data_IF_131832680275
#
_entry.id   IF_131832680275
#
_cell.length_a   1.000
_cell.length_b   1.000
_cell.length_c   1.000
_cell.angle_alpha   90.00
_cell.angle_beta   90.00
_cell.angle_gamma   90.00
#
_symmetry.space_group_name_H-M   'P 1'
#
loop_
_entity.id
_entity.type
_entity.pdbx_description
1 polymer ?
#
# COMPACT_ATOMS: atom_id res chain seq x y z
N UNK A 1 -21.15 -27.90 -4.22
CA UNK A 1 -21.38 -26.06 -3.58
C UNK A 1 -20.95 -25.66 -4.76
N UNK A 2 -22.36 -24.72 -5.32
CA UNK A 2 -21.75 -23.97 -6.18
C UNK A 2 -20.41 -23.02 -5.97
N UNK A 3 -19.78 -22.72 -7.47
CA UNK A 3 -18.64 -21.92 -6.70
C UNK A 3 -19.04 -20.71 -6.67
N UNK A 4 -18.95 -19.97 -5.20
CA UNK A 4 -19.20 -18.76 -4.77
C UNK A 4 -18.59 -17.62 -5.76
N UNK A 5 -17.72 -17.33 -6.50
CA UNK A 5 -17.06 -16.63 -7.33
C UNK A 5 -17.17 -17.71 -9.46
N UNK A 6 -17.90 -17.06 -9.97
CA UNK A 6 -17.22 -17.68 -11.49
C UNK A 6 -16.02 -17.10 -11.78
N UNK A 7 -15.18 -18.06 -12.46
CA UNK A 7 -13.69 -17.55 -13.11
C UNK A 7 -14.24 -17.34 -14.48
N UNK A 8 -13.64 -15.87 -14.30
CA UNK A 8 -13.43 -15.31 -15.68
C UNK A 8 -12.67 -15.35 -16.49
N UNK A 9 -12.94 -15.53 -17.81
CA UNK A 9 -12.46 -15.39 -19.26
C UNK A 9 -11.00 -14.98 -18.93
N UNK A 10 -9.95 -16.19 -19.93
CA UNK A 10 -8.66 -16.06 -19.84
C UNK A 10 -8.24 -14.45 -20.46
N UNK A 11 -7.34 -13.50 -19.57
CA UNK A 11 -7.21 -11.73 -20.05
C UNK A 11 -8.43 -11.28 -19.71
N UNK A 12 -9.58 -11.66 -19.02
CA UNK A 12 -10.88 -10.34 -18.70
C UNK A 12 -10.30 -9.76 -17.82
N UNK A 13 -10.58 -8.45 -17.48
CA UNK A 13 -10.10 -7.21 -16.50
C UNK A 13 -10.75 -7.57 -15.21
N UNK A 14 -12.02 -8.54 -14.91
CA UNK A 14 -12.82 -8.92 -13.78
C UNK A 14 -11.92 -10.21 -13.09
N UNK A 15 -10.75 -10.67 -13.22
CA UNK A 15 -9.52 -11.47 -12.64
C UNK A 15 -9.02 -10.73 -11.35
N UNK A 16 -8.91 -9.84 -11.34
CA UNK A 16 -8.87 -8.92 -10.14
C UNK A 16 -9.74 -8.97 -9.30
N UNK A 17 -11.42 -8.36 -9.70
CA UNK A 17 -12.05 -8.81 -8.78
C UNK A 17 -12.60 -10.01 -8.59
N UNK A 18 -12.15 -10.71 -9.15
CA UNK A 18 -12.50 -12.52 -8.91
C UNK A 18 -11.42 -12.91 -7.72
N UNK A 19 -10.02 -12.36 -8.20
CA UNK A 19 -8.80 -12.76 -7.13
C UNK A 19 -8.87 -12.11 -5.48
N UNK A 20 -9.24 -11.02 -5.38
CA UNK A 20 -10.07 -10.11 -4.49
C UNK A 20 -11.02 -10.55 -3.75
N UNK A 21 -12.09 -10.97 -4.26
CA UNK A 21 -13.15 -11.54 -3.41
C UNK A 21 -13.02 -12.87 -3.00
N UNK A 22 -11.77 -14.01 -3.86
CA UNK A 22 -11.52 -15.02 -3.05
C UNK A 22 -10.53 -14.83 -2.21
N UNK A 23 -9.58 -13.66 -1.53
CA UNK A 23 -8.92 -13.69 -0.87
C UNK A 23 -9.05 -12.75 0.44
N UNK A 24 -10.64 -11.82 -0.27
CA UNK A 24 -11.09 -10.70 1.29
C UNK A 24 -11.91 -11.81 2.46
N UNK A 25 -12.35 -13.26 2.33
CA UNK A 25 -12.50 -14.11 3.53
C UNK A 25 -11.30 -14.33 4.46
N UNK A 26 -10.02 -14.50 3.97
CA UNK A 26 -9.13 -15.08 4.42
C UNK A 26 -8.54 -13.37 5.51
N UNK A 27 -8.47 -12.56 4.83
CA UNK A 27 -8.05 -10.69 5.52
C UNK A 27 -8.53 -10.41 6.65
N UNK A 28 -10.66 -11.44 6.50
CA UNK A 28 -11.41 -11.57 7.64
C UNK A 28 -11.10 -12.42 8.79
N UNK A 29 -10.44 -13.04 8.32
CA UNK A 29 -9.95 -13.81 9.43
C UNK A 29 -8.77 -13.35 10.00
N UNK A 30 -7.85 -12.13 9.63
CA UNK A 30 -6.73 -11.41 10.26
C UNK A 30 -7.08 -10.64 11.56
N UNK A 31 -7.89 -9.87 11.16
CA UNK A 31 -8.54 -8.76 12.09
C UNK A 31 -9.59 -9.24 13.05
N UNK A 32 -9.19 -8.63 14.30
CA UNK A 32 -9.81 -8.68 15.58
C UNK A 32 -11.24 -8.01 15.02
N UNK A 33 -12.62 -8.56 15.11
CA UNK A 33 -13.85 -8.34 14.93
C UNK A 33 -14.21 -8.80 16.00
N UNK A 34 -14.09 -8.73 17.65
CA UNK A 34 -14.88 -8.58 18.40
C UNK A 34 -14.85 -7.19 18.85
N UNK A 35 -15.72 -6.33 18.81
CA UNK A 35 -16.07 -4.85 18.72
C UNK A 35 -15.65 -4.45 20.49
N UNK A 36 -16.06 -5.26 22.12
CA UNK A 36 -15.56 -5.42 23.12
C UNK A 36 -13.71 -5.80 23.58
N UNK A 37 -13.21 -6.45 22.10
CA UNK A 37 -11.89 -6.57 22.66
C UNK A 37 -11.01 -5.08 22.15
N UNK A 38 -10.10 -5.04 22.93
CA UNK A 38 -8.76 -4.26 23.13
C UNK A 38 -8.02 -3.94 22.36
N UNK A 39 -8.38 -4.83 21.24
CA UNK A 39 -7.67 -4.82 20.15
C UNK A 39 -8.23 -4.73 18.79
N UNK A 40 -10.01 -4.45 19.10
CA UNK A 40 -10.33 -4.40 18.07
C UNK A 40 -10.18 -3.86 16.63
N UNK A 41 -9.97 -4.24 15.38
CA UNK A 41 -9.38 -3.68 14.25
C UNK A 41 -8.01 -4.03 14.09
N UNK A 42 -7.25 -4.86 14.90
CA UNK A 42 -5.86 -5.26 14.73
C UNK A 42 -5.92 -6.09 13.70
N UNK A 43 -5.50 -6.10 12.57
CA UNK A 43 -4.96 -7.16 11.62
C UNK A 43 -3.54 -7.98 11.96
N UNK A 44 -2.99 -7.98 12.80
CA UNK A 44 -1.59 -8.76 13.53
C UNK A 44 -2.33 -9.52 14.06
N UNK A 45 -2.47 -10.56 13.78
CA UNK A 45 -3.45 -12.16 14.51
C UNK A 45 -1.79 -12.69 15.61
N UNK A 46 -0.70 -12.21 15.22
CA UNK A 46 0.30 -13.21 15.88
C UNK A 46 -0.07 -12.07 17.14
N UNK A 47 0.01 -10.76 16.78
CA UNK A 47 -0.39 -9.64 18.39
C UNK A 47 -2.04 -10.40 19.26
N UNK A 48 -2.73 -9.89 18.59
CA UNK A 48 -4.30 -9.81 19.00
C UNK A 48 -4.75 -11.47 19.48
N UNK A 49 -4.57 -12.38 18.60
CA UNK A 49 -5.02 -13.86 18.98
C UNK A 49 -3.64 -14.62 19.64
N UNK A 50 -2.87 -15.18 18.73
CA UNK A 50 -1.63 -15.71 19.25
C UNK A 50 -1.12 -15.69 20.23
N UNK A 51 -0.76 -14.06 20.25
CA UNK A 51 0.03 -13.65 21.80
C UNK A 51 1.51 -14.23 21.29
N UNK A 52 1.80 -14.25 20.02
CA UNK A 52 3.31 -14.42 20.71
C UNK A 52 4.34 -13.45 20.22
N UNK A 53 4.03 -12.45 19.88
CA UNK A 53 4.42 -11.33 19.99
C UNK A 53 3.77 -10.09 20.98
N UNK A 54 5.08 -8.89 21.78
CA UNK A 54 4.49 -7.90 22.74
C UNK A 54 3.72 -6.62 22.18
N UNK A 55 4.10 -6.80 20.59
CA UNK A 55 3.80 -4.96 19.98
C UNK A 55 2.83 -5.78 18.66
N UNK A 56 2.08 -4.96 18.37
CA UNK A 56 1.89 -4.68 16.90
C UNK A 56 2.43 -4.67 15.80
N UNK A 57 2.90 -5.13 14.59
CA UNK A 57 3.82 -4.99 13.60
C UNK A 57 2.28 -3.44 12.72
N UNK A 58 2.78 -2.33 13.20
CA UNK A 58 2.25 -1.43 12.28
C UNK A 58 2.06 -1.36 11.04
N UNK A 59 2.65 -1.83 10.07
CA UNK A 59 2.43 -2.28 8.51
C UNK A 59 0.91 -3.16 8.63
N UNK A 60 0.45 -3.88 9.60
CA UNK A 60 -0.68 -4.92 9.09
C UNK A 60 -1.65 -4.23 9.19
N UNK A 61 -1.87 -3.18 9.76
CA UNK A 61 -3.03 -1.73 9.69
C UNK A 61 -3.48 -1.41 8.12
N UNK A 62 -2.24 -2.10 7.00
CA UNK A 62 -2.72 -1.38 5.39
C UNK A 62 -3.95 -1.88 4.85
N UNK A 63 -4.17 -3.13 5.51
CA UNK A 63 -5.67 -4.29 4.81
C UNK A 63 -6.92 -3.32 5.32
N UNK A 64 -6.97 -2.42 5.87
CA UNK A 64 -8.37 -1.85 5.87
C UNK A 64 -8.42 -1.27 4.31
N UNK A 65 -7.89 -0.99 3.01
CA UNK A 65 -8.18 -0.81 2.10
C UNK A 65 -8.67 -1.36 1.38
N UNK A 66 -8.58 -2.47 1.25
CA UNK A 66 -9.14 -3.70 0.61
C UNK A 66 -10.56 -3.64 0.92
N UNK A 67 -10.63 -3.73 2.56
CA UNK A 67 -12.21 -3.51 3.25
C UNK A 67 -13.23 -2.55 2.37
N UNK A 68 -12.25 -1.23 2.58
CA UNK A 68 -12.94 -0.35 2.10
C UNK A 68 -13.39 0.17 0.94
N UNK A 69 -12.13 -0.36 -0.29
CA UNK A 69 -12.59 -0.53 -1.74
C UNK A 69 -13.90 -1.63 -2.25
N UNK A 70 -13.63 -2.86 -1.34
CA UNK A 70 -14.90 -4.00 -1.10
C UNK A 70 -15.90 -3.06 -0.63
N UNK A 71 -16.58 -2.17 0.56
CA UNK A 71 -17.50 -1.81 0.37
C UNK A 71 -17.89 -0.88 -0.24
N UNK A 72 -17.08 0.18 -0.84
CA UNK A 72 -17.03 1.38 -1.98
C UNK A 72 -18.00 1.04 -2.91
N UNK A 73 -17.00 0.25 -3.39
CA UNK A 73 -17.48 -0.53 -5.42
C UNK A 73 -18.22 -1.62 -5.29
N UNK A 74 -19.16 -1.74 -6.08
CA UNK A 74 -20.19 -2.84 -7.01
C UNK A 74 -19.51 -4.10 -7.77
N UNK A 75 -17.99 -4.32 -7.22
CA UNK A 75 -17.30 -5.55 -8.14
C UNK A 75 -18.00 -6.51 -8.30
N UNK A 76 -17.83 -7.22 -9.78
CA UNK A 76 -18.36 -8.24 -9.94
C UNK A 76 -18.47 -10.04 -8.81
N UNK A 77 -19.52 -9.65 -8.79
CA UNK A 77 -19.45 -10.73 -7.60
C UNK A 77 -19.40 -10.70 -6.05
N UNK A 78 -19.08 -9.36 -5.84
CA UNK A 78 -18.90 -8.89 -4.11
C UNK A 78 -20.23 -8.68 -3.31
N UNK A 79 -19.97 -9.72 -2.26
CA UNK A 79 -21.12 -9.61 -1.32
C UNK A 79 -21.01 -8.53 -0.06
N UNK A 80 -19.82 -7.65 -0.43
CA UNK A 80 -19.51 -6.74 0.54
C UNK A 80 -19.77 -5.31 0.44
N UNK A 81 -20.36 -5.44 -0.87
CA UNK A 81 -20.51 -3.74 -0.94
C UNK A 81 -22.12 -3.24 -0.36
N UNK A 82 -21.49 -2.22 0.07
CA UNK A 82 -22.29 -1.35 1.63
C UNK A 82 -22.78 -2.34 2.19
N UNK A 83 -21.85 -3.57 2.96
CA UNK A 83 -21.70 -4.26 4.21
C UNK A 83 -21.26 -3.15 5.52
N UNK A 84 -21.90 -2.55 6.13
CA UNK A 84 -21.39 -2.04 7.35
C UNK A 84 -21.02 -2.48 8.57
N UNK A 85 -21.01 -4.04 8.36
CA UNK A 85 -19.76 -4.70 9.55
C UNK A 85 -18.82 -4.52 8.91
N UNK A 86 -18.05 -4.64 7.41
CA UNK A 86 -16.90 -4.59 6.97
C UNK A 86 -16.47 -3.24 7.10
N UNK A 87 -17.51 -1.74 6.50
CA UNK A 87 -17.29 -0.31 7.34
C UNK A 87 -16.20 -0.38 8.68
N UNK A 88 -16.89 -0.74 9.49
CA UNK A 88 -16.72 -0.15 11.08
C UNK A 88 -15.40 -1.75 10.81
N UNK A 89 -15.15 -2.64 10.32
CA UNK A 89 -13.62 -3.38 10.43
C UNK A 89 -12.84 -2.56 10.11
N UNK A 90 -13.12 -1.47 9.11
CA UNK A 90 -12.16 -0.46 8.16
C UNK A 90 -11.52 0.40 9.05
N UNK A 91 -12.84 1.25 9.69
CA UNK A 91 -12.72 2.33 10.66
C UNK A 91 -11.82 1.59 11.95
N UNK A 92 -12.42 0.63 12.54
CA UNK A 92 -11.83 -0.33 13.47
C UNK A 92 -10.33 -0.06 13.20
N UNK A 93 -9.60 -0.75 12.38
CA UNK A 93 -8.58 -0.66 11.81
C UNK A 93 -7.55 0.55 11.88
N UNK A 94 -8.34 1.87 11.21
CA UNK A 94 -7.83 3.16 11.51
C UNK A 94 -7.85 3.14 12.86
N UNK A 95 -8.13 3.33 13.53
CA UNK A 95 -8.52 3.66 15.49
C UNK A 95 -7.49 2.38 16.38
N UNK A 96 -7.93 1.49 15.98
CA UNK A 96 -6.29 0.61 16.37
C UNK A 96 -5.14 1.39 16.02
N UNK A 97 -4.85 1.16 14.93
CA UNK A 97 -3.61 2.36 14.72
C UNK A 97 -3.16 3.45 15.15
N UNK A 98 -3.83 4.05 15.39
CA UNK A 98 -3.83 5.70 16.16
C UNK A 98 -3.87 5.13 17.65
N UNK A 99 -4.37 4.39 18.13
CA UNK A 99 -4.48 3.45 19.39
C UNK A 99 -3.09 3.04 20.12
N UNK A 100 -2.87 1.88 18.98
CA UNK A 100 -1.23 1.28 18.88
C UNK A 100 0.24 2.06 18.15
N UNK A 101 -0.01 3.44 18.23
CA UNK A 101 1.22 3.49 17.22
C UNK A 101 1.91 4.62 18.42
N UNK A 102 2.89 5.20 18.45
CA UNK A 102 4.00 5.48 19.12
C UNK A 102 3.69 7.23 19.77
N UNK A 103 3.99 7.74 20.53
CA UNK A 103 3.42 9.48 20.63
C UNK A 103 3.42 10.56 19.35
N UNK A 104 4.10 10.06 18.75
CA UNK A 104 4.38 10.91 17.27
C UNK A 104 3.94 10.13 16.14
N UNK A 105 2.85 9.25 16.37
CA UNK A 105 2.45 8.62 15.63
C UNK A 105 2.56 7.20 14.65
N UNK A 106 4.29 7.03 15.11
CA UNK A 106 5.07 6.02 14.33
C UNK A 106 4.41 5.17 14.89
N UNK A 107 5.37 3.70 13.73
CA UNK A 107 4.59 2.04 14.61
C UNK A 107 5.76 1.56 14.13
N UNK A 108 5.72 0.44 14.51
CA UNK A 108 7.17 -0.74 14.72
C UNK A 108 6.91 -2.05 14.11
N UNK A 109 7.43 -2.66 13.19
CA UNK A 109 7.34 -3.62 12.56
C UNK A 109 8.01 -4.83 12.79
N UNK A 110 8.80 -5.10 12.95
CA UNK A 110 10.12 -5.83 13.65
C UNK A 110 10.52 -6.09 15.23
N UNK A 111 11.04 -4.92 15.46
CA UNK A 111 11.61 -4.75 16.98
C UNK A 111 10.87 -3.11 17.56
N UNK A 112 10.60 -3.93 18.85
CA UNK A 112 10.17 -2.68 19.17
C UNK A 112 10.80 -1.02 19.41
N UNK A 113 10.25 -0.06 19.36
CA UNK A 113 10.91 1.01 19.26
C UNK A 113 11.59 1.59 17.82
N UNK A 114 11.74 0.65 17.14
CA UNK A 114 12.34 1.14 15.58
C UNK A 114 11.66 1.73 14.74
N UNK A 115 10.55 2.41 15.01
CA UNK A 115 9.97 3.88 13.97
C UNK A 115 9.94 3.37 12.69
N UNK A 116 9.75 2.27 12.01
CA UNK A 116 9.99 1.42 10.65
C UNK A 116 9.02 2.57 10.14
N UNK A 117 9.90 3.02 8.65
CA UNK A 117 9.37 4.17 7.80
C UNK A 117 8.51 3.11 6.76
N UNK A 118 9.23 1.78 6.69
CA UNK A 118 8.72 0.65 5.83
C UNK A 118 6.87 0.80 6.21
N UNK A 119 6.86 0.29 7.48
CA UNK A 119 5.62 -0.51 7.87
C UNK A 119 4.73 0.70 8.23
N UNK A 120 5.01 2.16 8.37
CA UNK A 120 4.77 3.59 8.57
C UNK A 120 3.96 4.02 7.37
N UNK A 121 5.00 3.85 6.13
CA UNK A 121 4.38 4.39 4.50
C UNK A 121 2.57 3.74 4.16
N UNK A 122 3.32 2.15 4.22
CA UNK A 122 2.13 1.19 3.59
C UNK A 122 0.94 1.60 4.29
N UNK A 123 0.71 1.13 5.76
CA UNK A 123 -0.57 1.79 6.72
C UNK A 123 -0.93 3.44 6.15
N UNK A 124 -0.36 4.33 6.28
CA UNK A 124 -0.37 5.46 5.98
C UNK A 124 -0.97 5.58 4.76
N UNK A 125 -0.55 5.52 3.78
CA UNK A 125 -1.37 5.26 2.54
C UNK A 125 -2.78 4.83 2.47
N UNK A 126 -2.93 3.69 2.88
CA UNK A 126 -3.80 3.07 2.95
C UNK A 126 -5.06 3.30 3.95
N UNK A 127 -4.71 3.95 4.71
CA UNK A 127 -5.31 4.42 6.20
C UNK A 127 -5.92 5.76 5.37
N UNK A 128 -5.39 6.51 4.47
CA UNK A 128 -5.24 8.03 4.00
C UNK A 128 -6.76 7.72 3.21
N UNK A 129 -6.34 6.67 2.01
CA UNK A 129 -7.21 6.35 0.70
C UNK A 129 -8.77 5.90 1.65
N UNK A 130 -8.32 4.65 2.71
CA UNK A 130 -9.72 4.54 3.09
C UNK A 130 -10.47 5.36 4.27
N UNK A 131 -9.79 6.46 4.54
CA UNK A 131 -10.51 7.78 4.81
C UNK A 131 -11.23 8.48 3.54
N UNK A 132 -10.73 8.45 2.66
CA UNK A 132 -11.17 9.39 1.84
C UNK A 132 -12.52 8.31 0.76
N UNK A 133 -11.97 6.93 0.54
CA UNK A 133 -12.81 6.05 -0.01
C UNK A 133 -14.60 6.01 0.92
N UNK A 134 -14.17 6.05 2.20
CA UNK A 134 -15.46 6.06 2.94
C UNK A 134 -15.85 7.52 3.80
N UNK A 135 -15.49 8.56 2.78
CA UNK A 135 -16.02 9.67 3.38
C UNK A 135 -15.78 10.18 4.64
N UNK A 136 -14.71 9.44 5.25
CA UNK A 136 -15.10 10.05 7.03
C UNK A 136 -14.86 11.48 7.04
N UNK A 137 -15.78 11.92 8.17
CA UNK A 137 -15.71 13.19 8.76
C UNK A 137 -15.51 12.60 10.29
N UNK A 138 -13.94 12.57 10.20
CA UNK A 138 -13.85 12.28 11.87
C UNK A 138 -12.16 13.17 12.18
N UNK A 139 -13.09 14.41 12.58
CA UNK A 139 -11.41 14.65 12.81
C UNK A 139 -10.22 14.20 13.97
N UNK A 140 -10.73 13.31 14.92
CA UNK A 140 -9.82 12.78 15.22
C UNK A 140 -9.16 11.77 14.57
N UNK A 141 -9.39 11.16 13.41
CA UNK A 141 -8.36 10.35 12.72
C UNK A 141 -7.89 11.26 11.70
N UNK A 142 -8.48 12.36 11.15
CA UNK A 142 -7.57 12.99 10.27
C UNK A 142 -6.17 14.15 11.06
N UNK A 143 -6.32 14.10 12.36
CA UNK A 143 -5.66 14.43 13.25
C UNK A 143 -4.42 13.54 13.08
N UNK A 144 -4.85 12.65 13.82
CA UNK A 144 -3.81 11.52 13.38
C UNK A 144 -3.33 10.88 12.04
N UNK A 145 -3.74 11.21 10.71
CA UNK A 145 -2.38 11.03 10.22
C UNK A 145 -2.11 11.94 9.44
N UNK A 146 -2.18 13.23 9.66
CA UNK A 146 -1.82 14.41 10.20
C UNK A 146 -0.21 14.29 10.41
N UNK A 147 -0.50 13.69 11.94
CA UNK A 147 0.76 13.22 13.11
C UNK A 147 1.89 12.50 11.85
N UNK A 148 0.98 11.38 11.73
CA UNK A 148 1.83 10.38 10.44
C UNK A 148 2.50 11.02 9.57
N UNK A 149 1.50 11.75 8.68
CA UNK A 149 2.39 12.57 7.81
C UNK A 149 3.61 13.89 8.47
N UNK A 150 3.81 14.28 8.97
CA UNK A 150 4.56 15.54 9.84
C UNK A 150 5.69 13.99 10.47
N UNK A 151 5.30 12.91 11.06
CA UNK A 151 6.84 12.30 10.96
C UNK A 151 7.25 12.00 9.66
N UNK A 152 6.99 11.81 8.57
CA UNK A 152 6.94 11.21 7.71
C UNK A 152 8.10 12.47 7.01
N UNK A 153 7.64 13.40 7.12
CA UNK A 153 8.54 15.38 6.21
C UNK A 153 9.50 15.42 7.29
N UNK A 154 9.69 14.46 8.84
CA UNK A 154 10.66 14.92 9.27
C UNK A 154 11.60 13.71 9.61
N UNK A 155 11.61 12.76 9.27
CA UNK A 155 12.35 11.64 9.58
C UNK A 155 12.28 10.80 7.74
N UNK A 156 13.57 10.20 7.53
CA UNK A 156 14.11 9.49 6.73
C UNK A 156 14.56 7.77 7.15
N UNK A 157 14.71 6.65 6.60
CA UNK A 157 15.60 5.72 6.40
C UNK A 157 17.17 5.66 6.09
N UNK A 158 17.73 5.46 6.70
CA UNK A 158 19.53 5.23 6.41
C UNK A 158 20.00 4.25 4.94
N UNK A 159 19.23 3.24 4.75
CA UNK A 159 18.92 2.61 3.95
C UNK A 159 18.70 2.96 2.42
N UNK A 160 18.82 2.91 0.86
CA UNK A 160 18.52 2.72 -0.10
C UNK A 160 17.43 1.98 -0.73
N UNK A 161 16.06 2.63 -0.25
CA UNK A 161 14.61 1.61 -0.96
C UNK A 161 14.21 2.55 -1.65
N UNK A 162 13.69 2.36 -2.76
CA UNK A 162 13.41 3.08 -4.25
C UNK A 162 11.81 2.94 -3.57
N UNK A 163 11.38 1.98 -3.63
CA UNK A 163 9.76 1.74 -3.23
C UNK A 163 9.46 2.27 -2.01
N UNK A 164 9.90 2.50 -0.99
CA UNK A 164 9.55 3.24 0.20
C UNK A 164 9.55 4.80 -0.16
N UNK A 165 10.64 5.53 -0.18
CA UNK A 165 10.12 6.43 -1.02
C UNK A 165 9.39 6.66 -1.59
N UNK A 166 9.32 6.38 -3.02
CA UNK A 166 7.82 5.67 -3.74
C UNK A 166 6.62 5.82 -2.92
N UNK A 167 6.36 5.64 -2.13
CA UNK A 167 5.68 4.83 -0.75
C UNK A 167 5.12 6.24 -0.04
N UNK A 168 6.67 7.05 0.55
CA UNK A 168 6.20 8.11 1.03
C UNK A 168 5.85 9.24 0.16
N UNK A 169 6.13 9.08 -0.97
CA UNK A 169 5.45 10.39 -1.82
C UNK A 169 3.93 9.87 -1.91
N UNK A 170 3.60 8.79 -2.17
CA UNK A 170 2.27 8.35 -2.26
C UNK A 170 1.28 8.45 -1.28
N UNK A 171 1.93 8.24 0.17
CA UNK A 171 1.30 8.20 1.39
C UNK A 171 0.97 9.88 1.74
N UNK A 172 2.17 10.87 1.29
CA UNK A 172 2.16 12.20 1.40
C UNK A 172 1.28 12.92 0.35
N UNK A 173 0.77 12.50 -0.74
CA UNK A 173 -0.27 12.70 -1.49
C UNK A 173 -1.51 12.67 -0.55
N UNK A 174 -1.68 11.43 -1.01
CA UNK A 174 -2.50 11.14 0.30
C UNK A 174 -3.14 11.62 1.28
N UNK A 175 -2.62 12.12 2.41
CA UNK A 175 -2.64 12.96 3.19
C UNK A 175 -2.92 14.26 2.58
N UNK A 176 -2.01 15.08 1.92
CA UNK A 176 -2.78 16.14 1.38
C UNK A 176 -3.91 16.29 0.62
N UNK A 177 -4.70 15.15 0.02
CA UNK A 177 -6.16 15.73 -0.82
C UNK A 177 -7.04 15.75 0.72
N UNK A 178 -6.88 14.81 1.70
CA UNK A 178 -7.53 15.00 2.65
C UNK A 178 -7.62 16.11 3.85
N UNK A 179 -6.32 16.67 3.84
CA UNK A 179 -6.27 17.43 4.89
C UNK A 179 -6.30 19.15 4.16
N UNK A 180 -5.89 19.43 2.55
CA UNK A 180 -5.69 20.18 2.42
C UNK A 180 -4.12 21.17 2.57
N UNK A 181 -3.23 20.36 3.36
CA UNK A 181 -2.14 21.29 3.75
C UNK A 181 -0.99 21.18 2.92
N UNK A 182 -0.70 21.87 2.01
CA UNK A 182 0.67 22.03 1.27
C UNK A 182 1.39 21.43 1.56
N UNK A 183 2.52 21.55 3.01
CA UNK A 183 3.46 20.90 3.66
C UNK A 183 3.51 19.66 3.08
N UNK A 184 2.29 18.62 3.23
CA UNK A 184 2.37 17.57 2.96
C UNK A 184 2.58 17.07 1.26
N UNK A 185 2.04 18.20 0.40
CA UNK A 185 2.23 18.31 -1.03
C UNK A 185 3.69 18.56 -1.15
N UNK A 186 4.21 19.30 -0.68
CA UNK A 186 5.52 19.56 -1.07
C UNK A 186 6.41 18.48 -0.45
N UNK A 187 6.22 18.14 0.71
CA UNK A 187 6.97 16.97 1.61
C UNK A 187 6.73 15.47 0.29
N UNK A 188 5.52 15.22 -0.11
CA UNK A 188 5.30 14.44 -1.32
C UNK A 188 6.55 14.48 -2.76
N UNK A 189 6.28 15.71 -3.48
CA UNK A 189 7.16 15.85 -4.07
C UNK A 189 8.97 15.84 -4.06
N UNK A 190 9.13 16.06 -2.40
CA UNK A 190 10.62 16.07 -2.30
C UNK A 190 10.84 14.44 -2.29
N UNK A 191 10.08 13.62 -1.72
CA UNK A 191 10.03 12.23 -2.06
C UNK A 191 10.30 11.71 -2.70
N UNK A 192 9.16 12.33 -4.17
CA UNK A 192 9.11 12.26 -5.99
C UNK A 192 10.68 12.27 -6.57
N UNK A 193 11.22 13.32 -6.33
CA UNK A 193 12.32 13.53 -6.32
C UNK A 193 13.56 12.60 -6.36
N UNK A 194 13.75 12.28 -4.71
CA UNK A 194 14.58 11.76 -4.25
C UNK A 194 14.01 10.29 -5.03
N UNK A 195 13.25 9.80 -5.30
CA UNK A 195 12.98 8.55 -5.71
C UNK A 195 13.50 8.41 -7.14
N UNK A 196 12.92 9.28 -7.86
CA UNK A 196 13.71 9.47 -9.35
C UNK A 196 15.04 9.70 -9.64
N UNK A 197 15.77 10.55 -8.01
CA UNK A 197 17.45 10.64 -8.09
C UNK A 197 18.41 9.13 -8.11
N UNK A 198 17.37 7.97 -7.96
CA UNK A 198 17.72 6.79 -7.44
C UNK A 198 17.44 5.92 -8.62
N UNK A 199 17.17 5.89 -9.86
CA UNK A 199 16.97 5.61 -11.04
C UNK A 199 17.96 5.18 -11.61
N UNK A 200 18.38 3.91 -12.34
CA UNK A 200 19.81 4.09 -12.78
C UNK A 200 19.47 4.23 -14.32
N UNK A 201 20.26 4.21 -15.11
CA UNK A 201 20.74 4.32 -17.01
C UNK A 201 19.81 3.14 -17.09
N UNK A 202 19.94 2.02 -16.54
CA UNK A 202 19.45 0.95 -17.28
C UNK A 202 17.86 0.90 -16.89
N UNK A 203 16.77 1.95 -16.44
CA UNK A 203 15.41 2.33 -16.26
C UNK A 203 15.18 1.63 -14.56
N UNK A 204 16.37 0.86 -13.82
CA UNK A 204 16.02 0.35 -12.34
C UNK A 204 15.89 1.24 -11.17
N UNK A 205 15.09 1.32 -10.25
CA UNK A 205 15.48 2.22 -9.13
C UNK A 205 16.14 1.00 -7.30
N UNK A 206 16.99 1.52 -6.87
CA UNK A 206 18.05 1.14 -5.84
C UNK A 206 17.04 0.45 -4.71
N UNK A 207 17.47 -0.74 -5.04
CA UNK A 207 16.96 -1.43 -3.61
C UNK A 207 18.34 -2.01 -3.05
N UNK A 208 18.07 -1.68 -1.79
CA UNK A 208 19.73 -1.60 -1.15
C UNK A 208 21.20 -1.86 -2.43
N UNK A 209 21.49 -2.99 -2.83
CA UNK A 209 22.94 -3.02 -3.36
C UNK A 209 22.83 -3.31 -4.43
N UNK A 210 21.38 -3.39 -5.36
CA UNK A 210 21.17 -3.18 -6.58
C UNK A 210 19.76 -3.00 -6.85
N UNK A 211 19.29 -4.14 -8.57
CA UNK A 211 18.08 -3.86 -8.34
C UNK A 211 17.23 -5.49 -7.70
N UNK A 212 16.21 -5.03 -7.72
CA UNK A 212 15.28 -6.70 -7.14
C UNK A 212 14.13 -6.17 -7.66
N UNK A 213 13.62 -7.09 -9.01
CA UNK A 213 13.02 -7.12 -9.75
C UNK A 213 11.02 -7.16 -9.24
N UNK A 214 10.72 -8.08 -7.85
CA UNK A 214 9.59 -7.23 -7.10
C UNK A 214 9.62 -6.64 -6.60
N UNK A 215 10.31 -5.72 -6.19
CA UNK A 215 10.28 -4.40 -5.08
C UNK A 215 9.87 -3.43 -6.64
N UNK A 216 11.11 -3.75 -7.38
CA UNK A 216 10.93 -2.59 -8.50
C UNK A 216 9.06 -2.90 -9.27
N UNK A 217 8.69 -3.57 -9.28
CA UNK A 217 7.18 -3.51 -9.54
C UNK A 217 6.38 -2.58 -8.46
N UNK A 218 6.51 -2.82 -7.18
CA UNK A 218 6.15 -2.08 -5.89
C UNK A 218 6.44 -1.00 -6.51
N UNK A 219 8.27 -0.03 -6.67
CA UNK A 219 8.04 1.13 -7.03
C UNK A 219 7.72 1.72 -8.47
N UNK A 220 7.10 0.59 -9.42
CA UNK A 220 6.33 1.16 -10.33
C UNK A 220 4.83 1.39 -10.16
N UNK A 221 4.44 0.12 -9.77
CA UNK A 221 3.03 0.57 -9.04
C UNK A 221 3.02 1.94 -8.11
N UNK A 222 3.86 2.21 -7.38
CA UNK A 222 3.43 3.41 -6.15
C UNK A 222 3.28 4.80 -7.06
N UNK A 223 4.69 4.60 -7.68
CA UNK A 223 5.21 5.62 -8.81
C UNK A 223 3.60 6.21 -9.88
N UNK A 224 3.58 5.53 -10.67
CA UNK A 224 2.14 5.07 -11.52
C UNK A 224 0.73 5.42 -10.71
N UNK A 225 0.67 5.19 -9.70
CA UNK A 225 -0.32 5.67 -9.01
C UNK A 225 -0.64 7.01 -8.38
N UNK A 226 0.55 7.85 -8.00
CA UNK A 226 1.20 8.83 -8.15
C UNK A 226 1.22 9.74 -9.45
N UNK A 227 1.15 9.59 -10.30
CA UNK A 227 1.33 10.22 -11.79
C UNK A 227 -0.15 10.28 -12.23
N UNK A 228 -1.07 9.13 -11.57
CA UNK A 228 -2.69 9.60 -11.77
C UNK A 228 -3.44 10.37 -10.67
N UNK A 229 -2.35 10.07 -9.84
CA UNK A 229 -3.18 11.16 -9.35
C UNK A 229 -2.74 12.79 -9.70
N UNK A 230 -1.44 12.83 -10.07
CA UNK A 230 -0.79 14.47 -9.88
C UNK A 230 -0.74 14.62 -11.47
N UNK A 231 -0.85 13.95 -12.36
CA UNK A 231 -0.77 14.39 -14.22
C UNK A 231 0.38 14.46 -13.87
N UNK A 232 1.65 14.52 -12.93
CA UNK A 232 2.90 15.13 -13.36
C UNK A 232 3.80 14.35 -13.92
N UNK A 233 4.05 14.99 -15.46
CA UNK A 233 4.85 14.52 -16.49
C UNK A 233 6.33 14.12 -16.37
N UNK A 234 6.64 14.68 -15.02
CA UNK A 234 8.27 13.81 -14.68
C UNK A 234 8.34 12.75 -14.16
N UNK A 235 7.48 12.00 -13.83
CA UNK A 235 6.96 10.54 -13.53
C UNK A 235 7.00 9.77 -14.68
N UNK A 236 6.77 10.10 -15.94
CA UNK A 236 6.13 9.50 -17.44
C UNK A 236 7.22 8.60 -17.71
N UNK A 237 8.75 9.61 -18.29
CA UNK A 237 9.55 8.72 -18.59
C UNK A 237 9.93 7.75 -17.88
N UNK A 238 10.44 7.77 -16.37
CA UNK A 238 11.25 7.38 -15.59
C UNK A 238 9.83 6.04 -15.34
N UNK A 239 8.74 6.14 -15.73
CA UNK A 239 8.31 4.64 -15.73
C UNK A 239 8.16 4.24 -16.85
N UNK A 240 8.03 4.91 -17.76
CA UNK A 240 8.15 3.71 -19.08
C UNK A 240 9.48 2.94 -19.14
N UNK A 241 10.66 3.50 -18.66
CA UNK A 241 12.11 3.19 -18.49
C UNK A 241 12.15 1.82 -17.36
N UNK A 242 11.33 1.81 -16.39
CA UNK A 242 11.54 1.02 -15.43
C UNK A 242 10.26 -0.06 -15.86
N UNK A 243 9.39 0.28 -16.83
CA UNK A 243 8.13 -0.90 -17.16
C UNK A 243 8.94 -1.92 -18.34
N UNK A 244 10.20 -0.90 -19.01
CA UNK A 244 11.03 -1.64 -19.97
C UNK A 244 11.77 -2.55 -19.14
N UNK A 245 12.64 -1.90 -18.36
CA UNK A 245 13.40 -3.01 -17.10
C UNK A 245 12.63 -4.07 -16.65
N UNK A 246 11.42 -3.72 -16.53
CA UNK A 246 10.53 -4.97 -15.42
C UNK A 246 10.39 -6.46 -16.69
N UNK A 247 10.19 -5.68 -17.97
CA UNK A 247 10.06 -6.39 -18.99
C UNK A 247 10.95 -8.30 -19.37
N UNK A 248 12.20 -7.70 -18.90
CA UNK A 248 13.52 -8.69 -19.00
C UNK A 248 12.88 -9.78 -18.23
N UNK A 249 12.50 -9.53 -16.86
CA UNK A 249 12.29 -10.76 -16.00
C UNK A 249 10.44 -10.80 -15.85
N UNK A 250 10.41 -11.34 -17.31
CA UNK A 250 9.47 -12.10 -17.43
C UNK A 250 9.41 -13.31 -18.05
N UNK A 251 9.45 -14.51 -17.64
CA UNK A 251 9.97 -15.80 -18.32
C UNK A 251 8.62 -15.96 -19.33
N UNK A 252 8.89 -17.41 -20.04
CA UNK A 252 8.38 -17.61 -20.98
C UNK A 252 7.19 -18.68 -20.69
N UNK A 253 7.53 -19.30 -18.94
CA UNK A 253 6.12 -19.85 -18.34
C UNK A 253 5.36 -19.29 -17.56
N UNK A 254 5.38 -17.69 -17.61
CA UNK A 254 4.88 -16.95 -17.11
C UNK A 254 5.10 -16.45 -15.61
N UNK A 255 5.78 -17.04 -15.13
CA UNK A 255 6.65 -16.79 -13.63
C UNK A 255 7.22 -15.14 -13.70
N UNK A 256 7.34 -14.61 -13.19
CA UNK A 256 7.85 -13.56 -13.01
C UNK A 256 9.25 -13.26 -11.65
N UNK A 257 10.39 -12.75 -12.23
CA UNK A 257 11.84 -12.62 -11.24
C UNK A 257 12.18 -13.93 -10.64
N UNK A 258 12.50 -13.71 -9.36
CA UNK A 258 12.95 -15.07 -8.74
C UNK A 258 14.61 -14.67 -7.46
N UNK A 259 14.83 -15.65 -7.60
CA UNK A 259 15.96 -15.32 -6.53
C UNK A 259 17.15 -15.00 -7.44
N UNK A 260 17.50 -14.01 -7.63
CA UNK A 260 18.13 -13.40 -8.07
C UNK A 260 18.68 -11.82 -8.49
N UNK A 261 17.72 -11.23 -7.44
CA UNK A 261 17.64 -9.52 -7.30
C UNK A 261 18.14 -9.75 -5.94
N UNK A 262 18.73 -8.35 -5.43
CA UNK A 262 19.28 -8.02 -4.18
C UNK A 262 18.15 -8.42 -3.07
N UNK A 263 16.97 -8.63 -2.81
CA UNK A 263 16.65 -8.91 -2.12
C UNK A 263 15.61 -10.94 -2.43
N UNK A 264 15.99 -11.08 -3.38
CA UNK A 264 15.45 -12.61 -3.38
C UNK A 264 13.68 -12.32 -3.70
N UNK A 265 13.09 -11.18 -4.11
CA UNK A 265 11.38 -11.60 -3.92
C UNK A 265 11.06 -11.82 -5.29
N UNK A 266 9.75 -12.81 -4.83
CA UNK A 266 9.22 -13.24 -5.83
C UNK A 266 7.53 -12.63 -5.81
N UNK A 267 7.11 -11.38 -4.99
CA UNK A 267 5.90 -10.69 -5.53
C UNK A 267 5.90 -9.56 -6.68
N UNK A 268 4.82 -9.77 -7.11
CA UNK A 268 4.18 -8.84 -8.24
C UNK A 268 3.09 -8.10 -8.28
N UNK A 269 3.77 -6.84 -8.00
CA UNK A 269 2.53 -5.54 -8.08
C UNK A 269 2.19 -5.18 -9.77
N UNK A 270 1.31 -5.81 -10.05
CA UNK A 270 0.28 -5.14 -11.43
C UNK A 270 -0.08 -4.17 -11.75
N UNK A 271 -1.15 -3.43 -10.21
CA UNK A 271 -1.51 -1.84 -10.96
C UNK A 271 -1.08 -1.04 -11.37
N UNK A 272 0.33 -1.38 -11.50
CA UNK A 272 0.97 -0.08 -11.93
C UNK A 272 1.67 -0.13 -13.62
N UNK A 273 1.64 -1.54 -13.99
CA UNK A 273 1.52 -1.79 -15.32
C UNK A 273 -0.19 -1.76 -16.27
N UNK A 274 -1.16 -1.88 -15.13
CA UNK A 274 -2.06 -1.49 -15.61
C UNK A 274 -2.17 -0.03 -16.14
N UNK A 275 -2.31 0.84 -15.32
CA UNK A 275 -1.87 2.20 -15.23
C UNK A 275 -1.18 3.09 -16.53
N UNK A 276 -0.37 2.34 -16.69
CA UNK A 276 0.74 2.86 -17.81
C UNK A 276 0.28 1.97 -19.29
N UNK A 277 -0.33 0.83 -19.14
CA UNK A 277 -0.76 0.04 -20.40
C UNK A 277 -1.30 1.22 -21.79
N UNK A 278 -2.12 2.12 -21.47
CA UNK A 278 -2.57 3.35 -22.21
C UNK A 278 -1.00 3.76 -23.17
N UNK A 279 -0.41 3.79 -22.28
CA UNK A 279 0.78 4.39 -22.97
C UNK A 279 2.10 4.27 -22.53
N UNK A 280 2.56 3.14 -22.39
CA UNK A 280 3.53 2.10 -22.68
C UNK A 280 2.94 0.87 -23.93
N UNK A 281 4.38 0.97 -24.63
CA UNK A 281 4.44 0.22 -25.88
C UNK A 281 5.00 -0.89 -25.39
N UNK A 282 5.73 -1.39 -24.42
CA UNK A 282 6.38 -2.80 -23.20
C UNK A 282 4.63 -3.41 -23.11
#
# INVERSE_FOLDING_TARGET
MPERFAQPEPGHRDWYAFEAMRSLPHLLTLVDRNPLSPTFGCFDREYWHYRTVDFPCGMSQEMCLPLALAWAHPFPGNPYHRNERLRDLAIGCIEFAKKASHPDSSCDDYFPYEQALGALVFSTWAMAETYRILGLDRPDLLAFLRLRGDWLRNNNETGKLANHQAYAALALWSVFEITGDAVYQQASRDYQRLTLSWQKDEGWFQEYEGADPGYHTTSITLLAKLYRKTGDEALREPLLRAIEFAAHFMHPDGSYAGEYGSRNTYHFYSHGFELMAPISDT
#
